data_IF_557828609062
#
_entry.id   IF_557828609062
#
_cell.length_a   1.000
_cell.length_b   1.000
_cell.length_c   1.000
_cell.angle_alpha   90.00
_cell.angle_beta   90.00
_cell.angle_gamma   90.00
#
_symmetry.space_group_name_H-M   'P 1'
#
loop_
_entity.id
_entity.type
_entity.pdbx_description
1 polymer ?
#
# COMPACT_ATOMS: atom_id res chain seq x y z
N UNK A 1 -7.76 18.09 -11.22
CA UNK A 1 -6.79 17.12 -10.49
C UNK A 1 -7.22 15.78 -10.92
N UNK A 2 -8.45 15.55 -11.63
CA UNK A 2 -8.39 13.99 -11.60
C UNK A 2 -7.23 13.45 -12.23
N UNK A 3 -6.60 13.28 -13.24
CA UNK A 3 -5.52 12.48 -13.72
C UNK A 3 -4.01 12.43 -11.81
N UNK A 4 -4.28 13.53 -11.61
CA UNK A 4 -2.98 13.46 -10.31
C UNK A 4 -3.91 12.46 -9.54
N UNK A 5 -5.34 12.72 -9.32
CA UNK A 5 -5.62 11.52 -8.27
C UNK A 5 -5.58 10.37 -8.57
N UNK A 6 -6.20 9.96 -9.68
CA UNK A 6 -5.69 8.93 -11.00
C UNK A 6 -4.18 8.26 -10.86
N UNK A 7 -3.21 9.41 -11.04
CA UNK A 7 -1.83 8.58 -10.69
C UNK A 7 -2.08 8.27 -9.32
N UNK A 8 -1.79 8.93 -8.21
CA UNK A 8 -2.04 8.73 -7.00
C UNK A 8 -2.19 7.41 -6.27
N UNK A 9 -3.52 7.33 -6.48
CA UNK A 9 -4.66 6.01 -6.58
C UNK A 9 -4.00 4.38 -7.43
N UNK A 10 -3.19 4.94 -8.44
CA UNK A 10 -2.75 3.90 -9.30
C UNK A 10 -0.38 3.59 -8.37
N UNK A 11 0.14 4.65 -7.98
CA UNK A 11 1.20 4.30 -7.88
C UNK A 11 1.02 3.65 -6.16
N UNK A 12 -0.48 3.99 -5.38
CA UNK A 12 0.13 3.45 -4.77
C UNK A 12 -0.26 2.10 -4.59
N UNK A 13 -1.65 1.87 -5.24
CA UNK A 13 -1.98 0.34 -5.94
C UNK A 13 -0.47 -0.58 -6.34
N UNK A 14 0.53 -0.04 -7.27
CA UNK A 14 1.80 -0.70 -8.02
C UNK A 14 3.06 -0.45 -6.61
N UNK A 15 3.04 0.08 -5.76
CA UNK A 15 3.69 0.41 -4.60
C UNK A 15 3.55 -0.55 -3.44
N UNK A 16 2.47 -0.64 -3.16
CA UNK A 16 1.83 -2.09 -2.60
C UNK A 16 2.66 -3.55 -3.31
N UNK A 17 2.35 -3.63 -4.52
CA UNK A 17 2.55 -5.02 -5.13
C UNK A 17 3.81 -5.18 -5.17
N UNK A 18 4.63 -4.17 -5.40
CA UNK A 18 6.05 -4.17 -5.53
C UNK A 18 6.70 -4.61 -3.59
N UNK A 19 6.08 -4.04 -3.03
CA UNK A 19 6.31 -4.53 -1.53
C UNK A 19 5.78 -5.58 -1.11
N UNK A 20 4.74 -6.36 -1.80
CA UNK A 20 4.61 -7.30 -1.81
C UNK A 20 5.56 -8.49 -2.12
N UNK A 21 5.89 -7.95 -3.54
CA UNK A 21 7.04 -9.10 -3.67
C UNK A 21 8.33 -9.03 -3.14
N UNK A 22 8.61 -7.66 -2.55
CA UNK A 22 9.49 -7.92 -1.80
C UNK A 22 9.78 -8.60 -0.53
N UNK A 23 8.57 -8.24 0.01
CA UNK A 23 8.61 -9.84 0.97
C UNK A 23 8.82 -11.23 1.01
N UNK A 24 8.20 -11.27 -0.38
CA UNK A 24 8.47 -13.10 -1.07
C UNK A 24 10.19 -13.11 -0.74
N UNK A 25 10.61 -11.74 -1.58
CA UNK A 25 12.03 -11.63 -2.25
C UNK A 25 12.66 -12.30 -0.46
N UNK A 26 12.48 -11.52 0.33
CA UNK A 26 13.11 -11.45 1.60
C UNK A 26 13.03 -13.09 2.19
N UNK A 27 12.10 -13.50 2.33
CA UNK A 27 11.44 -14.88 2.61
C UNK A 27 12.43 -16.00 1.86
N UNK A 28 12.52 -16.26 0.58
CA UNK A 28 13.08 -16.72 -0.42
C UNK A 28 14.89 -16.50 0.19
N UNK A 29 15.09 -15.16 -0.08
CA UNK A 29 16.89 -15.21 1.10
C UNK A 29 17.18 -15.78 1.91
N UNK A 30 16.13 -15.11 3.29
CA UNK A 30 16.23 -16.39 4.45
C UNK A 30 16.35 -17.86 4.23
N UNK A 31 15.49 -17.88 3.43
CA UNK A 31 15.62 -19.41 3.26
C UNK A 31 16.92 -19.88 3.07
N UNK A 32 17.17 -19.73 1.83
CA UNK A 32 18.67 -19.60 1.24
C UNK A 32 19.64 -19.53 2.13
N UNK A 33 20.06 -18.09 2.38
CA UNK A 33 21.22 -18.27 3.21
C UNK A 33 21.23 -18.70 4.94
N UNK A 34 19.97 -19.63 4.92
CA UNK A 34 20.34 -20.29 6.24
C UNK A 34 20.58 -21.81 5.65
N UNK A 35 19.77 -21.79 4.50
CA UNK A 35 20.34 -23.37 3.96
C UNK A 35 22.28 -23.42 3.32
N UNK A 36 22.71 -21.95 3.62
CA UNK A 36 23.92 -21.99 3.15
C UNK A 36 24.88 -22.06 3.98
N UNK A 37 24.21 -21.76 5.63
CA UNK A 37 24.85 -21.78 6.66
C UNK A 37 24.73 -20.59 7.38
N UNK A 38 24.06 -19.37 6.95
CA UNK A 38 24.11 -17.97 7.61
C UNK A 38 23.76 -17.90 8.84
N UNK A 39 24.13 -17.38 9.41
CA UNK A 39 23.27 -17.41 10.75
C UNK A 39 21.96 -16.02 10.89
N UNK A 40 20.90 -16.96 11.51
CA UNK A 40 20.04 -15.68 10.84
C UNK A 40 19.72 -15.00 12.61
N UNK A 41 19.91 -13.94 12.63
CA UNK A 41 19.93 -13.54 14.18
C UNK A 41 19.56 -12.06 13.98
N UNK A 42 19.53 -10.83 15.42
CA UNK A 42 18.68 -9.97 15.15
C UNK A 42 19.27 -8.70 14.18
N UNK A 43 21.03 -9.49 13.96
CA UNK A 43 21.55 -8.46 13.18
C UNK A 43 21.65 -8.77 11.52
N UNK A 44 20.81 -9.62 11.04
CA UNK A 44 20.46 -10.20 9.92
C UNK A 44 19.69 -9.22 8.92
N UNK A 45 20.00 -9.19 8.20
CA UNK A 45 19.02 -8.27 7.17
C UNK A 45 19.20 -8.50 5.78
N UNK A 46 18.51 -8.43 4.87
CA UNK A 46 18.28 -8.57 3.73
C UNK A 46 17.57 -7.60 2.78
N UNK A 47 17.77 -7.51 1.21
CA UNK A 47 17.18 -6.32 0.78
C UNK A 47 15.79 -6.53 0.33
N UNK A 48 15.23 -7.68 0.36
CA UNK A 48 13.83 -7.89 0.14
C UNK A 48 13.02 -6.94 1.65
N UNK A 49 13.57 -7.46 2.83
CA UNK A 49 13.49 -6.93 4.53
C UNK A 49 13.26 -5.33 4.17
N UNK A 50 14.70 -4.57 4.12
CA UNK A 50 15.20 -3.58 3.85
C UNK A 50 14.11 -2.52 2.86
N UNK A 51 13.72 -3.16 1.74
CA UNK A 51 12.87 -2.66 1.05
C UNK A 51 11.34 -2.61 1.26
N UNK A 52 11.01 -3.56 1.94
CA UNK A 52 9.40 -3.75 2.28
C UNK A 52 9.24 -3.06 3.45
N UNK A 53 10.25 -2.78 4.28
CA UNK A 53 10.11 -1.49 5.48
C UNK A 53 10.13 -0.01 4.79
N UNK A 54 11.11 0.36 3.85
CA UNK A 54 11.07 1.79 3.32
C UNK A 54 9.93 1.77 2.68
N UNK A 55 9.83 0.69 1.23
CA UNK A 55 8.51 0.84 0.58
C UNK A 55 7.07 1.31 1.53
N UNK A 56 7.08 0.93 2.68
CA UNK A 56 5.76 1.06 3.91
C UNK A 56 5.71 2.33 4.29
N UNK A 57 7.03 3.12 4.80
CA UNK A 57 6.97 4.36 4.60
C UNK A 57 6.62 5.39 3.50
N UNK A 58 6.90 4.85 2.58
CA UNK A 58 7.10 5.88 0.86
C UNK A 58 5.54 5.76 0.30
N UNK A 59 4.60 4.74 0.90
CA UNK A 59 3.26 4.18 0.81
C UNK A 59 2.48 5.35 1.65
N UNK A 60 2.73 5.22 2.86
CA UNK A 60 2.54 6.31 3.86
C UNK A 60 2.21 7.55 3.12
N UNK A 61 3.75 8.20 3.03
CA UNK A 61 3.48 9.41 2.42
C UNK A 61 2.65 9.62 1.09
N UNK A 62 2.87 8.98 0.44
CA UNK A 62 1.83 8.51 -0.89
C UNK A 62 0.00 8.69 -0.69
N UNK A 63 -0.26 8.09 0.38
CA UNK A 63 -1.36 8.00 0.76
C UNK A 63 -2.07 9.41 1.44
N UNK A 64 -1.03 10.38 2.07
CA UNK A 64 -1.31 11.21 2.97
C UNK A 64 -1.28 12.27 1.32
N UNK A 65 -0.47 12.51 0.40
CA UNK A 65 -0.86 13.23 -0.50
C UNK A 65 -1.97 13.02 -1.25
N UNK A 66 -1.99 11.29 -1.24
CA UNK A 66 -3.43 11.31 -2.48
C UNK A 66 -4.84 12.00 -1.44
N UNK A 67 -4.81 11.69 -0.03
CA UNK A 67 -5.67 12.44 0.71
C UNK A 67 -5.68 14.08 0.34
N UNK A 68 -4.55 15.01 0.41
CA UNK A 68 -4.78 16.12 0.09
C UNK A 68 -5.28 16.67 -1.67
N UNK A 69 -4.77 15.65 -2.04
CA UNK A 69 -4.89 15.56 -4.05
C UNK A 69 -6.88 15.40 -3.52
N UNK A 70 -7.24 14.68 -3.07
CA UNK A 70 -8.57 14.60 -3.09
C UNK A 70 -9.60 15.32 -3.07
N UNK A 71 -9.25 16.78 -2.33
CA UNK A 71 -9.48 17.56 -1.76
C UNK A 71 -9.47 18.70 -3.33
N UNK A 72 -8.41 18.36 -3.81
CA UNK A 72 -8.51 19.18 -5.01
C UNK A 72 -9.60 18.84 -6.41
N UNK A 73 -10.12 17.87 -6.47
CA UNK A 73 -10.63 16.87 -7.54
C UNK A 73 -11.95 16.78 -7.02
N UNK A 74 -12.90 16.55 -8.42
CA UNK A 74 -14.45 16.27 -7.66
C UNK A 74 -15.12 14.96 -8.39
N UNK A 75 -14.00 14.11 -8.01
CA UNK A 75 -13.84 12.47 -8.44
C UNK A 75 -15.04 12.01 -7.35
N UNK A 76 -16.04 11.64 -7.52
CA UNK A 76 -17.29 11.60 -6.56
C UNK A 76 -16.84 9.88 -6.15
N UNK A 77 -17.25 10.46 -4.62
CA UNK A 77 -16.48 9.99 -3.61
C UNK A 77 -15.36 9.81 -3.37
N UNK A 78 -14.57 10.63 -3.87
CA UNK A 78 -12.77 10.85 -4.36
C UNK A 78 -12.32 11.02 -2.80
N UNK A 79 -12.97 11.73 -1.88
CA UNK A 79 -12.63 12.49 -0.66
C UNK A 79 -12.53 11.02 0.24
N UNK A 80 -13.88 10.06 0.36
CA UNK A 80 -13.98 9.33 1.07
C UNK A 80 -13.15 7.89 0.70
N UNK A 81 -12.79 7.57 -0.53
CA UNK A 81 -11.88 6.67 -0.90
C UNK A 81 -10.48 7.07 -0.57
N UNK A 82 -10.01 8.28 -0.45
CA UNK A 82 -8.69 8.41 -0.26
C UNK A 82 -8.44 8.85 1.48
N UNK A 83 -9.58 8.85 2.17
CA UNK A 83 -9.21 8.73 3.49
C UNK A 83 -9.81 7.42 4.06
N UNK A 84 -10.55 6.12 3.28
CA UNK A 84 -10.16 4.93 3.48
C UNK A 84 -8.77 4.35 3.31
N UNK A 85 -8.26 4.82 1.93
CA UNK A 85 -6.85 4.59 2.00
C UNK A 85 -5.77 5.01 2.73
N UNK A 86 -6.23 5.98 3.28
CA UNK A 86 -5.20 6.34 4.75
C UNK A 86 -5.35 5.89 6.17
N UNK A 87 -6.66 5.45 6.19
CA UNK A 87 -7.20 4.99 6.93
C UNK A 87 -6.84 3.40 7.43
N UNK A 88 -6.87 2.71 6.11
CA UNK A 88 -6.14 1.35 5.83
C UNK A 88 -4.71 1.18 6.17
N UNK A 89 -3.96 2.04 5.53
CA UNK A 89 -2.31 2.60 6.16
C UNK A 89 -2.01 2.46 7.12
N UNK A 90 -3.13 3.67 8.37
CA UNK A 90 -2.81 3.65 9.72
C UNK A 90 -2.39 2.16 10.08
N UNK A 91 -4.00 1.39 9.66
CA UNK A 91 -3.74 -0.31 10.09
C UNK A 91 -3.08 -1.04 9.51
N UNK A 92 -2.63 -0.94 8.36
CA UNK A 92 -1.25 -1.73 8.16
C UNK A 92 -0.03 -1.18 9.36
N UNK A 93 -0.02 -0.36 9.73
CA UNK A 93 1.46 0.41 10.18
C UNK A 93 0.90 -0.19 11.62
N UNK A 94 0.03 -0.63 12.28
CA UNK A 94 -0.09 -0.67 13.15
C UNK A 94 -0.20 -2.26 13.36
N UNK A 95 -0.77 -3.19 12.06
CA UNK A 95 -0.52 -4.66 12.13
C UNK A 95 1.04 -5.30 12.04
N UNK A 96 1.62 -4.13 10.87
CA UNK A 96 3.05 -4.55 11.21
C UNK A 96 4.28 -4.27 12.35
N UNK A 97 3.71 -3.39 13.48
CA UNK A 97 4.48 -2.87 14.61
C UNK A 97 4.18 -4.41 15.69
N UNK A 98 2.76 -4.69 15.55
CA UNK A 98 2.08 -5.42 16.16
C UNK A 98 2.79 -7.11 16.03
N UNK A 99 3.18 -7.00 14.75
CA UNK A 99 3.56 -8.72 14.08
C UNK A 99 4.58 -8.48 14.60
N UNK A 100 5.61 -8.04 15.05
CA UNK A 100 6.87 -8.49 15.82
C UNK A 100 6.93 -9.27 16.87
N UNK A 101 5.47 -8.32 17.62
CA UNK A 101 5.24 -9.32 19.09
C UNK A 101 4.63 -11.01 18.88
N UNK A 102 3.63 -10.60 17.94
CA UNK A 102 2.63 -11.82 17.71
C UNK A 102 2.76 -11.74 16.46
N UNK A 103 3.22 -12.80 15.76
CA UNK A 103 3.92 -13.33 14.16
C UNK A 103 2.29 -13.44 13.31
N UNK A 104 1.32 -14.09 13.78
CA UNK A 104 -0.16 -14.79 13.51
C UNK A 104 -0.78 -13.70 12.86
N UNK A 105 -0.36 -12.09 13.47
CA UNK A 105 -0.59 -10.91 13.28
C UNK A 105 -0.20 -10.41 11.77
N UNK A 106 0.28 -10.88 10.87
CA UNK A 106 1.23 -10.88 9.91
C UNK A 106 0.19 -11.10 8.50
N UNK A 107 -0.75 -12.43 8.75
CA UNK A 107 -1.36 -12.70 8.25
C UNK A 107 -2.48 -11.36 8.14
N UNK A 108 -2.86 -10.68 8.89
CA UNK A 108 -3.83 -9.63 8.84
C UNK A 108 -3.41 -8.56 7.97
N UNK A 109 -1.93 -8.14 8.26
CA UNK A 109 -1.24 -7.09 7.41
C UNK A 109 -1.13 -7.63 6.58
N UNK A 110 -0.75 -9.07 6.06
CA UNK A 110 -0.62 -9.19 4.40
C UNK A 110 -2.34 -9.17 3.78
N UNK A 111 -3.18 -9.43 4.40
CA UNK A 111 -4.90 -9.00 3.61
C UNK A 111 -5.26 -7.51 3.74
N UNK A 112 -4.25 -6.96 5.10
CA UNK A 112 -5.06 -5.62 4.59
C UNK A 112 -4.12 -4.60 3.23
N UNK A 113 -2.81 -4.92 3.29
CA UNK A 113 -1.78 -4.51 2.31
C UNK A 113 -2.94 -5.03 0.85
N UNK A 114 -3.02 -5.60 0.43
CA UNK A 114 -4.00 -6.02 -0.35
C UNK A 114 -5.49 -5.61 -0.53
N UNK A 115 -6.31 -4.95 0.69
CA UNK A 115 -7.11 -4.39 0.74
C UNK A 115 -6.81 -3.09 0.34
N UNK A 116 -5.23 -2.25 0.58
CA UNK A 116 -5.29 -1.11 0.20
C UNK A 116 -4.86 -0.50 -1.37
N UNK A 117 -4.25 -2.08 -1.74
CA UNK A 117 -4.16 -2.02 -3.21
C UNK A 117 -5.69 -1.91 -4.00
N UNK A 118 -6.43 -2.96 -3.80
CA UNK A 118 -8.20 -2.55 -4.09
C UNK A 118 -8.44 -1.68 -4.03
N UNK A 119 -8.72 -1.25 -3.02
CA UNK A 119 -9.36 0.56 -2.48
C UNK A 119 -8.63 1.47 -3.21
N UNK A 120 -7.31 1.87 -3.37
CA UNK A 120 -6.39 2.87 -4.38
C UNK A 120 -6.94 2.42 -6.27
N UNK A 121 -6.90 1.44 -6.48
CA UNK A 121 -7.17 0.99 -7.47
C UNK A 121 -8.53 0.95 -8.04
N UNK A 122 -9.69 0.98 -7.55
CA UNK A 122 -11.09 1.27 -7.27
C UNK A 122 -10.82 2.68 -7.42
N UNK A 123 -10.28 3.98 -6.98
CA UNK A 123 -10.38 5.33 -6.76
C UNK A 123 -9.36 5.45 -8.33
N UNK A 124 -8.94 5.36 -8.49
CA UNK A 124 -8.13 5.18 -9.82
C UNK A 124 -9.20 5.07 -10.89
N UNK A 125 -9.73 4.08 -10.68
CA UNK A 125 -10.95 3.52 -12.33
C UNK A 125 -11.95 4.95 -11.53
N UNK A 126 -12.46 5.14 -10.83
CA UNK A 126 -13.43 5.94 -10.80
C UNK A 126 -13.24 7.30 -10.94
N UNK A 127 -11.89 7.91 -10.91
CA UNK A 127 -11.59 9.30 -12.01
C UNK A 127 -11.14 9.06 -13.21
N UNK A 128 -11.59 7.94 -13.72
CA UNK A 128 -10.94 7.60 -15.47
C UNK A 128 -12.57 7.19 -15.88
N UNK A 129 -13.56 7.69 -15.37
CA UNK A 129 -15.24 7.71 -15.56
C UNK A 129 -15.51 9.36 -16.00
N UNK A 130 -15.41 9.44 -17.49
CA UNK A 130 -15.52 11.03 -17.86
C UNK A 130 -17.50 11.39 -16.81
N UNK A 131 -17.22 13.06 -16.56
CA UNK A 131 -18.54 13.36 -16.04
C UNK A 131 -19.38 13.34 -16.73
N UNK A 132 -20.95 12.78 -17.52
CA UNK A 132 -21.71 12.91 -18.11
C UNK A 132 -22.14 14.33 -18.00
N UNK A 133 -22.70 14.88 -18.52
CA UNK A 133 -23.84 16.20 -18.70
C UNK A 133 -24.90 15.36 -18.15
N UNK A 134 -25.82 16.12 -17.06
CA UNK A 134 -27.09 15.40 -17.10
C UNK A 134 -27.46 15.81 -18.07
N UNK A 135 -27.86 15.23 -19.03
CA UNK A 135 -29.01 16.10 -20.09
C UNK A 135 -30.39 16.40 -19.13
N UNK A 136 -30.22 18.15 -19.74
CA UNK A 136 -31.83 18.43 -19.16
C UNK A 136 -32.66 18.33 -20.58
N UNK A 137 -34.03 17.45 -20.20
CA UNK A 137 -34.89 17.44 -20.35
C UNK A 137 -35.98 18.59 -20.23
#
# INVERSE_FOLDING_TARGET
>A
MRNVYRAFGMLIALAVVLQIASIAMAGFTVAKDAGDGAAIGADYSNFGQSYHSIAGTAIGLLALIFLIVSFLTDVPRGRTLAAVVLGLVVVQFLLAVASFGVPALGILHGINGLAIAAVSSMAARRAAVPNQPVASV
#
